data_IF_212172692952
#
_entry.id   IF_212172692952
#
_cell.length_a   1.000
_cell.length_b   1.000
_cell.length_c   1.000
_cell.angle_alpha   90.00
_cell.angle_beta   90.00
_cell.angle_gamma   90.00
#
_symmetry.space_group_name_H-M   'P 1'
#
loop_
_entity.id
_entity.type
_entity.pdbx_description
1 polymer ?
#
# COMPACT_ATOMS: atom_id res chain seq x y z
N UNK A 1 -8.17 -12.97 22.57
CA UNK A 1 -8.62 -12.23 20.71
C UNK A 1 -7.96 -12.56 19.79
N UNK A 2 -7.82 -13.11 18.46
CA UNK A 2 -7.15 -13.87 17.38
C UNK A 2 -6.38 -12.55 16.97
N UNK A 3 -5.30 -12.24 16.22
CA UNK A 3 -4.52 -11.11 15.58
C UNK A 3 -5.21 -10.67 14.22
N UNK A 4 -5.62 -11.33 13.76
CA UNK A 4 -6.31 -11.71 12.14
C UNK A 4 -7.71 -10.79 12.77
N UNK A 5 -8.32 -10.81 13.80
CA UNK A 5 -10.05 -10.73 14.16
C UNK A 5 -9.38 -8.86 14.70
N UNK A 6 -8.32 -8.41 15.52
CA UNK A 6 -7.98 -7.41 15.66
C UNK A 6 -7.83 -6.67 14.46
N UNK A 7 -6.77 -7.06 13.82
CA UNK A 7 -6.55 -6.24 11.99
C UNK A 7 -7.74 -5.95 11.39
N UNK A 8 -8.21 -7.21 11.40
CA UNK A 8 -9.96 -6.62 10.50
C UNK A 8 -10.87 -5.24 11.02
N UNK A 9 -10.89 -5.75 12.15
CA UNK A 9 -11.36 -4.21 13.14
C UNK A 9 -10.79 -2.92 12.86
N UNK A 10 -9.49 -2.96 12.71
CA UNK A 10 -8.86 -1.61 12.45
C UNK A 10 -8.87 -1.19 10.51
N UNK A 11 -8.71 -2.27 9.80
CA UNK A 11 -9.47 -1.88 8.54
C UNK A 11 -10.53 -1.73 8.14
N UNK A 12 -11.21 -2.32 8.79
CA UNK A 12 -13.05 -1.69 8.88
C UNK A 12 -12.82 -0.08 9.82
N UNK A 13 -12.16 0.02 10.56
CA UNK A 13 -12.34 1.35 11.10
C UNK A 13 -11.42 2.80 10.43
N UNK A 14 -10.58 1.94 9.72
CA UNK A 14 -9.47 2.96 8.85
C UNK A 14 -10.40 3.51 7.30
N UNK A 15 -11.16 2.23 6.74
CA UNK A 15 -12.25 2.43 5.71
C UNK A 15 -13.71 3.30 6.11
N UNK A 16 -13.78 2.86 7.36
CA UNK A 16 -14.90 3.91 7.84
C UNK A 16 -14.62 5.36 8.34
N UNK A 17 -13.33 5.53 8.95
CA UNK A 17 -13.08 7.30 8.84
C UNK A 17 -13.01 7.77 7.29
N UNK A 18 -12.36 6.72 6.06
CA UNK A 18 -12.31 7.34 5.03
C UNK A 18 -13.84 7.62 4.11
N UNK A 19 -14.86 7.13 5.15
CA UNK A 19 -16.18 7.62 4.76
C UNK A 19 -16.61 6.40 3.24
N UNK A 20 -16.09 5.44 3.59
CA UNK A 20 -16.57 4.02 2.84
C UNK A 20 -17.80 3.92 2.88
N UNK A 21 -18.78 3.74 2.15
CA UNK A 21 -20.29 3.32 2.31
C UNK A 21 -20.32 2.06 1.84
N UNK A 22 -21.14 1.23 2.39
CA UNK A 22 -21.72 -0.36 2.09
C UNK A 22 -21.41 -0.72 0.87
N UNK A 23 -21.55 0.06 -0.11
CA UNK A 23 -21.99 0.00 -1.73
C UNK A 23 -21.19 0.27 -2.59
N UNK A 24 -19.56 0.34 -1.61
CA UNK A 24 -18.44 1.07 -3.13
C UNK A 24 -18.09 0.18 -3.45
N UNK A 25 -17.37 1.01 -4.41
CA UNK A 25 -16.55 -0.27 -5.93
C UNK A 25 -14.90 0.22 -4.75
N UNK A 26 -14.35 -0.79 -4.47
CA UNK A 26 -12.93 -0.94 -3.86
C UNK A 26 -11.56 -1.30 -5.01
N UNK A 27 -10.68 -0.64 -5.12
CA UNK A 27 -9.52 -1.02 -5.80
C UNK A 27 -8.05 -1.33 -5.27
N UNK A 28 -8.01 -3.22 -4.63
CA UNK A 28 -6.86 -3.23 -4.27
C UNK A 28 -6.00 -3.18 -5.18
N UNK A 29 -4.44 -2.89 -4.74
CA UNK A 29 -3.25 -2.90 -5.31
C UNK A 29 -2.72 -4.32 -5.01
N UNK A 30 -2.27 -4.90 -5.74
CA UNK A 30 -1.92 -6.51 -5.19
C UNK A 30 -0.98 -7.24 -5.67
N UNK A 31 0.35 -7.11 -5.03
CA UNK A 31 1.96 -7.29 -5.79
C UNK A 31 2.28 -8.50 -5.65
N UNK A 32 1.55 -9.50 -4.76
CA UNK A 32 1.78 -10.80 -4.57
C UNK A 32 2.42 -11.25 -3.19
N UNK A 33 3.19 -10.25 -2.51
CA UNK A 33 3.93 -10.16 -1.80
C UNK A 33 2.91 -10.57 0.37
N UNK A 34 3.98 -10.38 0.67
CA UNK A 34 3.07 -11.16 2.02
C UNK A 34 1.44 -10.14 2.69
N UNK A 35 2.01 -8.70 2.57
CA UNK A 35 1.31 -8.06 2.80
C UNK A 35 -0.02 -7.47 2.16
N UNK A 36 0.37 -8.05 0.95
CA UNK A 36 -0.46 -7.99 -0.27
C UNK A 36 -1.68 -8.80 0.16
N UNK A 37 -1.36 -10.48 0.50
CA UNK A 37 -2.16 -11.54 0.81
C UNK A 37 -2.54 -11.30 1.96
N UNK A 38 -2.14 -10.86 2.96
CA UNK A 38 -2.95 -10.52 4.53
C UNK A 38 -3.80 -9.76 3.76
N UNK A 39 -3.67 -8.41 3.72
CA UNK A 39 -4.94 -7.25 2.95
C UNK A 39 -6.70 -7.87 2.42
N UNK A 40 -5.77 -8.64 1.28
CA UNK A 40 -6.38 -9.03 0.15
C UNK A 40 -7.51 -10.18 0.78
N UNK A 41 -7.02 -11.25 1.85
CA UNK A 41 -7.57 -12.10 2.66
C UNK A 41 -8.76 -11.00 3.89
N UNK A 42 -7.89 -10.30 4.57
CA UNK A 42 -9.23 -9.45 5.03
C UNK A 42 -10.20 -8.71 4.69
N UNK A 43 -9.33 -8.21 3.33
CA UNK A 43 -10.90 -7.36 2.45
C UNK A 43 -11.89 -8.58 1.69
N UNK A 44 -11.80 -9.65 1.35
CA UNK A 44 -12.53 -10.66 1.07
C UNK A 44 -13.49 -10.83 2.18
N UNK A 45 -12.90 -11.41 3.62
CA UNK A 45 -14.12 -11.73 4.36
C UNK A 45 -14.74 -10.31 4.59
N UNK A 46 -14.36 -9.05 4.51
CA UNK A 46 -15.57 -8.01 4.42
C UNK A 46 -16.19 -7.96 3.52
N UNK A 47 -16.19 -8.09 2.28
CA UNK A 47 -16.30 -8.03 1.31
C UNK A 47 -17.67 -9.61 1.00
N UNK A 48 -17.36 -10.56 1.93
CA UNK A 48 -18.38 -11.83 1.82
C UNK A 48 -19.08 -10.74 3.37
N UNK A 49 -18.77 -10.14 4.30
CA UNK A 49 -20.20 -9.94 5.51
C UNK A 49 -20.87 -8.12 4.66
N UNK A 50 -20.72 -8.00 3.25
CA UNK A 50 -21.27 -6.51 2.83
C UNK A 50 -21.09 -6.71 1.73
N UNK A 51 -22.27 -7.82 0.89
CA UNK A 51 -22.28 -7.87 -0.18
C UNK A 51 -22.70 -7.30 -1.33
N UNK A 52 -23.03 -5.81 -0.56
CA UNK A 52 -23.17 -4.69 -1.80
C UNK A 52 -21.47 -3.77 -2.12
N UNK A 53 -20.24 -4.48 -1.32
CA UNK A 53 -19.18 -3.94 -1.81
C UNK A 53 -18.30 -4.82 -3.00
N UNK A 54 -17.73 -4.10 -3.99
CA UNK A 54 -17.39 -5.12 -4.95
C UNK A 54 -15.73 -4.65 -4.72
N UNK A 55 -15.11 -5.74 -4.28
CA UNK A 55 -13.91 -5.86 -4.41
C UNK A 55 -12.91 -6.15 -5.83
N UNK A 56 -12.40 -5.31 -6.18
CA UNK A 56 -11.19 -5.05 -7.39
C UNK A 56 -9.95 -5.41 -7.26
N UNK A 57 -9.26 -6.11 -8.12
CA UNK A 57 -8.14 -6.86 -7.57
C UNK A 57 -7.04 -6.23 -8.59
N UNK A 58 -6.25 -5.07 -8.86
CA UNK A 58 -5.28 -4.77 -9.55
C UNK A 58 -3.95 -5.36 -9.51
N UNK A 59 -3.50 -5.93 -10.40
CA UNK A 59 -2.53 -6.87 -10.14
C UNK A 59 -1.27 -6.53 -11.55
N UNK A 60 -0.31 -6.80 -11.89
CA UNK A 60 0.69 -7.18 -12.96
C UNK A 60 0.46 -7.35 -14.06
N UNK A 61 0.78 -7.57 -15.32
CA UNK A 61 0.74 -8.27 -16.36
C UNK A 61 1.43 -9.42 -16.35
N UNK A 62 1.00 -10.89 -16.10
CA UNK A 62 2.18 -11.89 -15.29
C UNK A 62 2.08 -12.45 -13.92
N UNK A 63 1.57 -12.19 -12.97
CA UNK A 63 0.85 -12.55 -11.97
C UNK A 63 -0.30 -13.45 -12.09
N UNK A 64 -0.63 -14.67 -11.73
CA UNK A 64 -1.57 -16.04 -11.54
C UNK A 64 -2.57 -15.56 -11.69
N UNK A 65 -3.66 -14.72 -12.67
CA UNK A 65 -5.26 -14.10 -12.41
C UNK A 65 -5.85 -15.42 -11.79
N UNK A 66 -5.75 -16.82 -12.79
CA UNK A 66 -6.39 -17.72 -12.76
C UNK A 66 -6.28 -18.19 -11.30
N UNK A 67 -5.19 -18.36 -9.92
CA UNK A 67 -4.96 -18.61 -9.23
C UNK A 67 -5.92 -17.84 -8.29
N UNK A 68 -6.10 -16.17 -8.51
CA UNK A 68 -6.39 -15.54 -7.28
C UNK A 68 -8.51 -15.53 -7.85
N UNK A 69 -8.43 -15.52 -8.98
CA UNK A 69 -9.92 -16.10 -9.63
C UNK A 69 -10.50 -17.29 -9.07
N UNK A 70 -9.67 -18.63 -8.47
CA UNK A 70 -9.80 -19.51 -8.42
C UNK A 70 -10.22 -19.51 -6.80
N UNK A 71 -9.41 -19.09 -6.14
CA UNK A 71 -9.81 -18.98 -4.19
C UNK A 71 -9.85 -17.62 -4.41
N UNK A 72 -10.61 -16.65 -4.96
CA UNK A 72 -11.29 -15.82 -4.81
C UNK A 72 -12.64 -15.15 -5.77
N UNK A 73 -13.73 -16.27 -6.10
CA UNK A 73 -14.47 -16.31 -6.91
C UNK A 73 -15.83 -15.20 -6.98
N UNK A 74 -15.72 -14.48 -5.91
CA UNK A 74 -16.18 -12.98 -5.89
C UNK A 74 -15.41 -11.90 -6.62
N UNK A 75 -14.00 -11.75 -6.46
CA UNK A 75 -13.27 -10.55 -6.38
C UNK A 75 -13.22 -10.17 -8.50
N UNK A 76 -13.13 -9.24 -8.85
CA UNK A 76 -12.71 -8.80 -10.31
C UNK A 76 -11.37 -8.83 -10.54
N UNK A 77 -10.88 -9.48 -11.07
CA UNK A 77 -9.38 -8.91 -11.18
C UNK A 77 -9.09 -8.28 -12.43
N UNK A 78 -8.03 -7.27 -12.16
CA UNK A 78 -8.29 -6.41 -13.74
C UNK A 78 -6.53 -6.22 -13.66
N UNK A 79 -5.78 -6.51 -15.11
CA UNK A 79 -4.20 -6.69 -14.90
C UNK A 79 -4.62 -5.24 -15.67
N UNK A 80 -3.04 -4.33 -14.94
CA UNK A 80 -2.79 -3.16 -15.15
C UNK A 80 -1.37 -2.89 -14.79
N UNK A 81 -1.10 -2.17 -15.85
CA UNK A 81 0.87 -2.09 -15.47
C UNK A 81 1.57 -1.87 -14.33
N UNK A 82 1.86 -2.25 -13.24
CA UNK A 82 2.37 -2.19 -11.99
C UNK A 82 3.91 -1.82 -12.10
N UNK A 83 4.41 -2.06 -13.57
CA UNK A 83 6.04 -1.77 -13.48
C UNK A 83 7.10 -2.30 -12.49
N UNK A 84 6.50 -3.72 -12.09
CA UNK A 84 7.27 -4.32 -10.56
C UNK A 84 8.59 -4.37 -12.03
N UNK A 85 9.74 -4.54 -11.28
CA UNK A 85 10.04 -4.34 -9.65
C UNK A 85 10.43 -2.45 -9.88
N UNK A 86 9.65 -1.66 -9.22
CA UNK A 86 10.53 -0.46 -9.47
C UNK A 86 11.91 0.29 -8.75
N UNK A 87 12.20 0.87 -10.25
CA UNK A 87 13.33 1.23 -9.70
C UNK A 87 14.06 2.35 -8.83
N UNK A 88 12.80 3.20 -8.91
CA UNK A 88 12.84 4.61 -7.84
C UNK A 88 11.75 4.74 -7.22
N UNK A 89 11.45 5.72 -6.11
CA UNK A 89 10.43 5.85 -5.24
C UNK A 89 9.49 7.08 -6.18
N UNK A 90 9.85 7.36 -7.08
CA UNK A 90 9.24 8.58 -7.78
C UNK A 90 8.63 7.88 -8.81
N UNK A 91 9.17 6.66 -9.48
CA UNK A 91 8.27 6.12 -10.23
C UNK A 91 7.06 5.26 -9.51
N UNK A 92 7.60 4.66 -8.02
CA UNK A 92 6.18 4.32 -7.38
C UNK A 92 5.54 5.37 -7.04
N UNK A 93 5.60 6.03 -6.82
CA UNK A 93 4.66 7.72 -6.31
C UNK A 93 4.02 8.02 -8.18
N UNK A 94 4.39 7.67 -9.14
CA UNK A 94 4.36 8.66 -9.98
C UNK A 94 3.07 6.88 -10.39
N UNK A 95 3.39 5.66 -10.35
CA UNK A 95 2.38 4.87 -10.87
C UNK A 95 1.41 4.82 -9.86
N UNK A 96 1.56 4.94 -8.48
CA UNK A 96 0.11 5.23 -7.75
C UNK A 96 -0.65 6.46 -8.04
N UNK A 97 -0.08 7.56 -8.75
CA UNK A 97 -1.07 8.45 -9.04
C UNK A 97 -1.70 8.06 -10.51
N UNK A 98 -1.13 7.26 -11.31
CA UNK A 98 -1.28 6.99 -13.27
C UNK A 98 -2.59 5.73 -12.10
N UNK A 99 -2.63 5.18 -11.28
CA UNK A 99 -3.94 4.21 -10.67
C UNK A 99 -4.60 4.78 -10.44
N UNK A 100 -4.39 5.61 -9.46
CA UNK A 100 -5.59 6.45 -9.00
C UNK A 100 -6.43 7.28 -9.85
N UNK A 101 -6.47 7.73 -11.30
CA UNK A 101 -6.88 8.22 -12.47
C UNK A 101 -7.52 7.20 -12.68
N UNK A 102 -6.49 5.90 -13.10
CA UNK A 102 -7.50 4.65 -13.69
C UNK A 102 -8.37 4.58 -12.93
N UNK A 103 -8.76 4.11 -11.66
CA UNK A 103 -9.68 3.88 -10.74
C UNK A 103 -10.90 4.74 -10.54
N UNK A 104 -10.32 5.79 -11.05
CA UNK A 104 -11.82 7.07 -10.26
C UNK A 104 -12.19 6.94 -11.69
N UNK A 105 -11.66 6.99 -12.66
CA UNK A 105 -12.40 6.54 -14.52
C UNK A 105 -12.78 5.34 -14.59
N UNK A 106 -12.49 4.26 -14.21
CA UNK A 106 -13.49 3.32 -14.16
C UNK A 106 -14.83 3.08 -12.51
N UNK A 107 -14.71 3.89 -11.88
CA UNK A 107 -16.01 4.16 -11.52
C UNK A 107 -15.63 3.09 -9.73
N UNK A 108 -14.09 3.22 -9.50
CA UNK A 108 -13.56 2.73 -8.02
C UNK A 108 -14.26 4.01 -7.48
N UNK A 109 -14.23 3.96 -6.11
CA UNK A 109 -14.41 5.10 -5.27
C UNK A 109 -13.46 5.65 -3.99
N UNK A 110 -12.55 4.07 -4.60
CA UNK A 110 -11.49 4.51 -3.35
C UNK A 110 -10.09 3.07 -4.07
N UNK A 111 -9.30 3.83 -3.84
CA UNK A 111 -7.77 3.12 -4.14
C UNK A 111 -7.31 2.65 -2.68
N UNK A 112 -7.33 1.05 -2.51
CA UNK A 112 -6.34 0.39 -1.15
C UNK A 112 -5.25 -0.17 -1.86
N UNK A 113 -3.97 0.52 -0.46
CA UNK A 113 -2.56 -0.33 -0.89
C UNK A 113 -2.14 -1.36 0.35
N UNK A 114 -1.30 -1.98 -0.09
CA UNK A 114 -0.77 -3.08 0.98
C UNK A 114 0.24 -2.35 1.40
N UNK A 115 0.62 -1.18 1.53
CA UNK A 115 1.36 0.04 2.15
C UNK A 115 1.38 -0.08 3.91
N UNK A 116 2.32 -0.47 4.86
CA UNK A 116 2.83 0.22 5.99
C UNK A 116 3.11 1.15 6.10
N UNK A 117 2.98 1.71 7.56
CA UNK A 117 3.70 2.64 7.74
C UNK A 117 5.08 2.99 7.60
N UNK A 118 5.77 1.94 7.83
CA UNK A 118 7.49 2.05 7.27
C UNK A 118 7.22 2.37 5.83
N UNK A 119 6.82 1.63 5.39
CA UNK A 119 6.89 2.14 3.58
C UNK A 119 6.52 3.31 2.94
N UNK A 120 5.63 4.23 3.95
CA UNK A 120 5.07 5.27 3.78
C UNK A 120 6.08 6.23 4.31
N UNK A 121 6.92 6.28 5.53
CA UNK A 121 7.67 7.14 5.57
C UNK A 121 8.64 6.94 4.99
N UNK A 122 9.42 6.26 4.51
CA UNK A 122 10.36 5.66 3.55
C UNK A 122 10.03 6.39 2.41
N UNK A 123 8.96 6.27 1.77
CA UNK A 123 8.76 7.26 0.60
C UNK A 123 8.46 9.05 1.09
N UNK A 124 8.18 9.22 1.65
CA UNK A 124 7.85 10.97 2.43
C UNK A 124 9.04 11.15 2.36
N UNK A 125 10.06 10.07 3.17
CA UNK A 125 11.60 10.74 3.47
C UNK A 125 12.36 11.31 2.25
N UNK A 126 11.78 9.61 0.98
CA UNK A 126 12.98 9.91 0.10
C UNK A 126 12.24 10.96 -0.98
N UNK A 127 11.00 11.31 -0.84
CA UNK A 127 10.72 12.26 -1.52
C UNK A 127 10.71 13.51 -1.12
N UNK A 128 10.58 13.98 0.23
CA UNK A 128 11.69 15.20 0.52
C UNK A 128 12.61 15.42 0.46
N UNK A 129 13.60 14.00 0.63
CA UNK A 129 15.00 14.76 0.53
C UNK A 129 15.69 15.03 -0.70
N UNK A 130 14.39 14.75 -1.52
CA UNK A 130 14.76 14.84 -2.85
C UNK A 130 13.99 15.98 -3.60
N UNK A 131 13.67 16.59 -2.76
CA UNK A 131 12.68 17.73 -3.31
C UNK A 131 11.34 17.66 -4.33
N UNK A 132 11.01 16.25 -4.34
CA UNK A 132 9.55 16.02 -5.20
C UNK A 132 8.53 15.97 -4.07
N UNK A 133 8.03 17.46 -4.21
CA UNK A 133 7.13 17.48 -3.10
C UNK A 133 5.66 17.44 -3.90
N UNK A 134 6.00 18.03 -5.12
CA UNK A 134 4.67 17.65 -6.09
C UNK A 134 4.09 16.13 -5.87
N UNK A 135 5.05 15.36 -6.23
CA UNK A 135 4.81 13.61 -5.59
C UNK A 135 4.02 13.53 -4.51
N UNK A 136 4.77 14.20 -3.33
CA UNK A 136 4.25 13.96 -2.41
C UNK A 136 2.91 14.78 -1.65
N UNK A 137 2.55 15.81 -1.91
CA UNK A 137 1.44 16.65 -2.37
C UNK A 137 0.46 15.45 -2.95
N UNK A 138 0.51 14.76 -3.97
CA UNK A 138 -0.30 14.05 -4.77
C UNK A 138 -0.80 12.73 -4.38
N UNK A 139 0.26 12.07 -3.48
CA UNK A 139 0.01 10.78 -2.29
C UNK A 139 -0.75 11.48 -1.60
N UNK A 140 -0.46 12.41 -0.66
CA UNK A 140 -0.97 12.57 0.49
C UNK A 140 -2.33 12.88 0.32
N UNK A 141 -2.69 13.91 -0.65
CA UNK A 141 -4.14 14.15 -1.06
C UNK A 141 -5.52 13.29 -1.94
N UNK A 142 -4.43 12.40 -2.08
CA UNK A 142 -4.57 11.01 -2.96
C UNK A 142 -6.41 10.64 -2.02
N UNK A 143 -7.53 9.95 -2.60
CA UNK A 143 -8.47 8.81 -1.70
C UNK A 143 -7.42 7.89 -2.38
N UNK A 144 -6.62 7.69 -1.41
CA UNK A 144 -5.63 5.98 -1.40
C UNK A 144 -6.18 5.93 0.19
N UNK A 145 -6.23 4.86 0.54
CA UNK A 145 -6.08 3.80 2.01
C UNK A 145 -4.83 3.35 2.31
N UNK A 146 -4.62 3.35 3.32
CA UNK A 146 -3.15 2.48 3.55
C UNK A 146 -3.56 1.45 4.78
N UNK A 147 -4.58 0.63 4.93
CA UNK A 147 -5.65 0.18 6.43
C UNK A 147 -4.11 -0.84 6.98
N UNK A 148 -2.98 -1.13 6.54
CA UNK A 148 -2.07 -1.58 7.06
C UNK A 148 -0.78 -0.99 7.85
N UNK A 149 -1.01 0.81 7.64
CA UNK A 149 -0.21 2.01 8.04
C UNK A 149 -0.17 2.03 10.08
N UNK A 150 -1.18 1.08 10.61
CA UNK A 150 -1.23 0.77 11.73
C UNK A 150 -1.12 -0.53 11.99
N UNK A 151 -0.47 -1.69 11.20
CA UNK A 151 -0.16 -2.62 11.78
C UNK A 151 1.07 -3.51 11.28
N UNK A 152 1.94 -3.69 12.27
CA UNK A 152 3.77 -4.16 12.33
C UNK A 152 4.03 -5.13 11.62
N UNK A 153 4.72 -5.41 11.25
CA UNK A 153 5.08 -6.39 10.23
C UNK A 153 5.42 -7.74 10.87
N UNK A 154 5.40 -7.76 12.07
CA UNK A 154 6.00 -8.87 12.98
C UNK A 154 3.94 -8.97 13.25
N UNK A 155 3.12 -8.34 13.22
CA UNK A 155 1.67 -8.81 13.27
C UNK A 155 1.42 -9.20 11.74
N UNK A 156 1.94 -8.70 10.72
CA UNK A 156 1.22 -9.22 9.50
C UNK A 156 1.75 -10.51 9.15
N UNK A 157 2.92 -10.66 9.75
CA UNK A 157 3.72 -12.54 10.06
C UNK A 157 2.87 -13.17 10.63
N UNK A 158 2.16 -12.47 12.12
CA UNK A 158 1.32 -13.56 13.21
C UNK A 158 0.08 -14.17 11.92
N UNK A 159 -0.35 -12.92 11.81
CA UNK A 159 -1.97 -12.84 10.74
C UNK A 159 -1.55 -13.72 9.66
N UNK A 160 -0.62 -14.01 8.83
CA UNK A 160 -0.26 -15.03 7.74
C UNK A 160 -0.43 -16.09 8.06
N UNK A 161 0.42 -16.57 9.08
CA UNK A 161 0.68 -17.73 9.59
C UNK A 161 -0.80 -18.21 10.31
N UNK A 162 -1.71 -17.60 11.25
CA UNK A 162 -2.70 -17.50 11.51
C UNK A 162 -4.11 -17.81 9.82
N UNK A 163 -3.74 -17.21 8.91
CA UNK A 163 -4.49 -17.62 7.68
C UNK A 163 -3.80 -18.66 6.82
N UNK A 164 -3.15 -19.31 7.10
CA UNK A 164 -2.21 -20.16 6.57
C UNK A 164 -1.88 -20.02 5.07
N UNK A 165 -1.30 -18.30 5.26
CA UNK A 165 -1.10 -17.90 3.92
C UNK A 165 0.73 -17.88 4.28
N UNK A 166 0.94 -18.66 3.14
CA UNK A 166 2.54 -18.58 2.60
C UNK A 166 3.00 -17.67 2.07
N UNK A 167 4.32 -16.98 2.58
CA UNK A 167 4.75 -15.60 2.35
C UNK A 167 6.12 -15.32 1.36
N UNK A 168 6.68 -14.34 1.49
CA UNK A 168 7.69 -13.77 0.99
C UNK A 168 8.73 -14.69 1.32
N UNK A 169 8.71 -14.83 2.64
CA UNK A 169 9.98 -15.29 3.56
C UNK A 169 10.29 -16.78 3.15
N UNK A 170 8.83 -17.77 2.76
CA UNK A 170 9.20 -19.17 2.15
C UNK A 170 10.03 -19.06 0.54
N UNK A 171 9.62 -18.00 -0.04
CA UNK A 171 10.46 -17.28 -1.43
C UNK A 171 11.92 -16.99 -1.49
N UNK A 172 12.12 -16.15 -0.24
CA UNK A 172 13.44 -15.45 0.51
C UNK A 172 14.29 -16.99 0.61
N UNK A 173 13.89 -18.08 1.08
CA UNK A 173 14.29 -19.32 1.61
C UNK A 173 14.14 -20.32 0.11
N UNK A 174 13.14 -19.55 -0.45
CA UNK A 174 13.50 -20.97 -2.27
C UNK A 174 14.10 -19.99 -3.40
N UNK A 175 14.63 -18.99 -2.85
CA UNK A 175 15.45 -17.94 -3.89
C UNK A 175 14.63 -17.56 -4.83
N UNK A 176 13.31 -16.69 -3.82
CA UNK A 176 12.68 -16.05 -5.85
C UNK A 176 13.52 -14.33 -6.31
N UNK A 177 13.78 -14.31 -7.34
CA UNK A 177 14.31 -12.81 -7.93
C UNK A 177 13.44 -12.08 -7.86
N UNK A 178 12.11 -11.99 -7.60
CA UNK A 178 11.15 -10.71 -7.52
C UNK A 178 11.40 -10.02 -5.82
N UNK A 179 11.33 -11.15 -4.81
CA UNK A 179 11.40 -11.22 -4.02
C UNK A 179 12.55 -10.38 -3.35
N UNK A 180 14.16 -11.14 -3.99
CA UNK A 180 15.21 -10.31 -3.74
C UNK A 180 14.93 -8.52 -4.50
N UNK A 181 13.88 -8.37 -5.06
CA UNK A 181 14.14 -6.84 -6.13
C UNK A 181 13.35 -5.41 -4.77
N UNK A 182 12.14 -6.31 -4.04
CA UNK A 182 11.85 -5.46 -3.03
C UNK A 182 12.42 -5.16 -1.77
N UNK A 183 13.07 -6.32 -1.40
CA UNK A 183 13.78 -5.93 -0.16
C UNK A 183 14.94 -6.03 -0.35
N UNK A 184 16.03 -6.16 -1.31
CA UNK A 184 17.21 -5.23 -1.88
C UNK A 184 16.97 -4.00 -2.35
N UNK A 185 15.28 -3.28 -2.82
CA UNK A 185 15.34 -2.18 -3.00
C UNK A 185 15.04 -1.12 -1.48
N UNK A 186 14.15 -1.92 -0.22
CA UNK A 186 14.39 -1.44 1.12
C UNK A 186 15.55 -1.34 1.67
N UNK A 187 16.53 -2.88 1.23
CA UNK A 187 17.66 -2.67 1.78
C UNK A 187 18.52 -1.19 1.14
N UNK A 188 18.26 -1.13 0.00
CA UNK A 188 19.13 0.04 -0.74
C UNK A 188 18.39 1.37 -0.34
N UNK A 189 17.25 1.38 0.57
CA UNK A 189 17.20 2.31 1.87
C UNK A 189 18.37 2.51 2.80
N UNK A 190 19.28 1.89 2.42
CA UNK A 190 20.42 1.86 3.16
C UNK A 190 21.39 3.49 2.72
N UNK A 191 20.32 3.98 1.19
CA UNK A 191 21.10 5.10 0.64
C UNK A 191 20.71 6.22 2.27
N UNK A 192 19.22 5.88 3.11
CA UNK A 192 18.74 6.58 3.84
C UNK A 192 20.02 7.23 5.31
N UNK A 193 20.78 6.09 5.65
CA UNK A 193 22.29 6.10 6.00
C UNK A 193 23.29 6.55 5.44
N UNK A 194 23.06 6.82 4.23
CA UNK A 194 23.95 7.96 3.12
C UNK A 194 24.00 9.31 3.38
N UNK A 195 22.82 9.65 3.85
CA UNK A 195 22.36 11.05 4.12
C UNK A 195 23.19 11.47 5.59
N UNK A 196 24.25 12.61 5.46
CA UNK A 196 24.38 13.14 6.53
C UNK A 196 23.38 13.85 7.65
N UNK A 197 23.50 13.77 8.75
CA UNK A 197 22.82 14.38 9.50
C UNK A 197 22.12 15.93 9.83
N UNK A 198 23.10 16.75 8.66
CA UNK A 198 22.56 17.99 8.24
C UNK A 198 21.39 18.00 7.23
N UNK A 199 21.62 16.76 6.24
CA UNK A 199 20.30 16.49 4.54
C UNK A 199 19.15 16.25 5.18
N UNK A 200 19.13 15.47 6.78
CA UNK A 200 18.11 14.96 7.90
C UNK A 200 17.39 16.52 8.38
N UNK A 201 18.23 17.24 8.65
CA UNK A 201 18.05 18.50 9.62
C UNK A 201 17.17 18.92 8.65
N UNK A 202 18.05 19.62 7.25
CA UNK A 202 17.44 20.19 6.33
C UNK A 202 16.03 19.83 5.62
N UNK A 203 15.74 18.36 5.65
CA UNK A 203 14.88 17.90 4.90
C UNK A 203 13.47 18.04 6.06
N UNK A 204 13.67 17.63 7.22
CA UNK A 204 12.75 18.53 8.38
C UNK A 204 12.31 19.78 8.58
N UNK A 205 13.52 20.87 8.02
CA UNK A 205 13.32 21.73 8.31
C UNK A 205 12.03 22.43 7.33
N UNK A 206 12.67 21.94 6.04
CA UNK A 206 11.67 22.05 4.88
C UNK A 206 10.65 21.18 5.07
N UNK A 207 10.26 20.48 5.50
CA UNK A 207 8.28 19.82 5.82
C UNK A 207 7.97 20.49 6.99
N UNK A 208 8.67 21.01 7.99
CA UNK A 208 7.93 21.55 8.58
C UNK A 208 7.98 22.71 8.58
N UNK A 209 8.39 23.55 7.22
CA UNK A 209 8.15 24.85 6.64
C UNK A 209 6.27 24.86 5.55
N UNK A 210 6.96 23.47 4.87
CA UNK A 210 5.20 23.44 4.45
C UNK A 210 4.35 22.99 5.24
N UNK A 211 4.71 22.42 6.27
CA UNK A 211 3.47 22.13 7.02
C UNK A 211 2.73 23.66 7.46
N UNK A 212 3.64 24.19 8.12
CA UNK A 212 3.08 25.81 8.54
C UNK A 212 2.73 26.64 7.15
N UNK A 213 3.10 26.90 6.01
CA UNK A 213 2.48 27.16 4.76
C UNK A 213 0.90 26.34 4.59
N UNK A 214 0.66 25.03 4.96
CA UNK A 214 -0.74 24.51 4.89
C UNK A 214 -1.46 24.87 5.75
N UNK A 215 -1.42 25.20 7.31
CA UNK A 215 -2.21 25.91 7.73
C UNK A 215 -2.34 26.93 7.61
N UNK A 216 -3.78 27.20 7.06
CA UNK A 216 -4.09 28.20 6.59
C UNK A 216 -4.46 29.09 7.94
N UNK A 217 -4.11 30.49 7.41
CA UNK A 217 -3.69 31.81 8.64
C UNK A 217 -4.73 31.95 9.28
N UNK A 218 -5.05 31.41 9.69
CA UNK A 218 -6.61 31.85 11.06
C UNK A 218 -5.92 33.02 11.68
N UNK A 219 -5.57 33.88 10.62
CA UNK A 219 -5.63 35.49 11.66
C UNK A 219 -6.97 36.21 11.48
#
# INVERSE_FOLDING_TARGET
MKASTICRSHIVKELRRKGIRRDEKLAIIYWGGLRSKVLLEILYSIESAYPDVELRVLTDTGYHEHELIKKYPRIKVTQVSLKLPYPTVEELASNLRELKLYCTSTGSSMVITPLTLDDLTAIGLVLVLRGAFNLLSSLINSPMVHPLSHVELVQIMTISSELGLKGELERLIEGDPMVDSVHTNLHKLKALYSYTPLQLLKALENLTKMYIDLIPNRA
#
